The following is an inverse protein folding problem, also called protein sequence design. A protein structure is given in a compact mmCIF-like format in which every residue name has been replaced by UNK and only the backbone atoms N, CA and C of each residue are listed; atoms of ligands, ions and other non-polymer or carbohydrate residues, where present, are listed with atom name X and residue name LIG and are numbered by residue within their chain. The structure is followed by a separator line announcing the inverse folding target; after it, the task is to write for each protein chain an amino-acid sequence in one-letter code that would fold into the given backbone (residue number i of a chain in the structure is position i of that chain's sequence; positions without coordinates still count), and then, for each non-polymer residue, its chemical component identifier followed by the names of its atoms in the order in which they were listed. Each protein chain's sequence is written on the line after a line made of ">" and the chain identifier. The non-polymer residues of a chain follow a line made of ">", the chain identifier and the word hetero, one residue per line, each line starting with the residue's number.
data_IF_957653755988
#
_entry.id   IF_957653755988
#
_cell.length_a   1.000
_cell.length_b   1.000
_cell.length_c   1.000
_cell.angle_alpha   90.00
_cell.angle_beta   90.00
_cell.angle_gamma   90.00
#
_symmetry.space_group_name_H-M   'P 1'
#
loop_
_entity.id
_entity.type
_entity.pdbx_description
1 polymer ?
#
# COMPACT_ATOMS: atom_id res chain seq x y z
N UNK A 1 -17.00 26.02 11.16
CA UNK A 1 -17.57 26.80 9.85
C UNK A 1 -16.25 26.06 8.73
N UNK A 2 -16.76 25.69 7.56
CA UNK A 2 -15.64 24.68 6.47
C UNK A 2 -15.03 25.64 5.86
N UNK A 3 -15.29 26.59 5.51
CA UNK A 3 -14.36 27.94 4.99
C UNK A 3 -14.96 29.24 5.10
N UNK A 4 -14.44 30.00 4.85
CA UNK A 4 -14.93 31.77 5.59
C UNK A 4 -15.28 31.46 6.67
N UNK A 5 -14.58 31.91 7.76
CA UNK A 5 -14.01 31.71 9.00
C UNK A 5 -14.54 33.24 9.47
N UNK A 6 -15.17 32.91 10.82
CA UNK A 6 -15.83 34.04 11.38
C UNK A 6 -14.18 34.07 12.67
N UNK A 7 -14.80 35.53 13.11
CA UNK A 7 -13.68 35.21 14.56
C UNK A 7 -13.94 34.53 15.88
N UNK A 8 -15.30 34.09 15.77
CA UNK A 8 -15.23 32.90 16.68
C UNK A 8 -14.82 31.04 16.18
N UNK A 9 -14.28 31.11 15.16
CA UNK A 9 -14.23 30.07 14.58
C UNK A 9 -12.72 29.25 15.06
N UNK A 10 -12.25 28.31 15.86
CA UNK A 10 -11.48 28.04 15.99
C UNK A 10 -10.03 28.28 15.43
N UNK A 11 -10.07 28.12 14.06
CA UNK A 11 -8.68 28.31 13.41
C UNK A 11 -8.24 29.88 13.13
N UNK A 12 -9.10 30.51 12.56
CA UNK A 12 -9.41 31.70 13.65
C UNK A 12 -8.47 32.37 14.56
N UNK A 13 -9.00 31.72 15.55
CA UNK A 13 -8.81 32.29 16.75
C UNK A 13 -7.23 31.95 17.27
N UNK A 14 -6.84 30.84 16.23
CA UNK A 14 -5.18 30.61 16.58
C UNK A 14 -4.49 31.15 15.53
N UNK A 15 -4.68 31.00 14.31
CA UNK A 15 -4.01 31.54 13.78
C UNK A 15 -4.27 33.21 13.62
N UNK A 16 -5.31 34.05 13.41
CA UNK A 16 -5.53 34.80 13.32
C UNK A 16 -4.50 35.43 11.67
N UNK A 17 -3.89 36.47 12.10
CA UNK A 17 -2.76 37.00 11.17
C UNK A 17 -1.44 36.40 10.58
N UNK A 18 -1.28 35.18 11.51
CA UNK A 18 0.19 34.59 11.19
C UNK A 18 -0.34 34.21 10.06
N UNK A 19 1.17 34.20 9.25
CA UNK A 19 1.52 33.58 7.86
C UNK A 19 1.55 32.28 8.03
N UNK A 20 0.80 31.11 7.66
CA UNK A 20 1.13 29.88 7.33
C UNK A 20 1.59 29.47 5.85
N UNK A 21 2.58 28.74 6.06
CA UNK A 21 3.38 27.60 5.11
C UNK A 21 3.26 26.89 5.40
N UNK A 22 2.67 25.80 4.50
CA UNK A 22 2.41 24.60 4.82
C UNK A 22 2.79 23.64 3.52
N UNK A 23 4.23 22.71 3.29
CA UNK A 23 4.52 22.14 2.59
C UNK A 23 3.80 20.33 2.39
N UNK A 24 3.25 20.04 1.74
CA UNK A 24 2.26 19.08 1.89
C UNK A 24 2.79 17.73 0.69
N UNK A 25 2.49 16.70 0.59
CA UNK A 25 2.58 15.89 -0.45
C UNK A 25 1.30 16.26 -1.44
N UNK A 26 1.82 16.16 -3.11
CA UNK A 26 1.05 16.64 -3.82
C UNK A 26 0.13 15.65 -4.42
N UNK A 27 0.21 14.65 -3.88
CA UNK A 27 -1.18 13.50 -4.33
C UNK A 27 -2.09 13.43 -3.38
N UNK A 28 -2.28 14.30 -2.44
CA UNK A 28 -3.30 14.63 -1.12
C UNK A 28 -3.91 16.27 -1.65
N UNK A 29 -4.39 16.32 -2.21
CA UNK A 29 -5.01 17.92 -2.53
C UNK A 29 -6.16 18.08 -1.80
N UNK A 30 -7.00 17.01 -0.79
CA UNK A 30 -8.35 17.63 -0.37
C UNK A 30 -7.45 18.01 0.97
N UNK A 31 -6.13 17.31 1.64
CA UNK A 31 -5.41 18.31 2.83
C UNK A 31 -5.36 19.75 2.52
N UNK A 32 -4.16 19.93 0.90
CA UNK A 32 -4.15 21.58 0.70
C UNK A 32 -5.71 22.30 0.80
N UNK A 33 -6.60 21.97 0.29
CA UNK A 33 -7.97 22.28 -0.23
C UNK A 33 -8.17 22.69 1.41
N UNK A 34 -7.96 22.36 2.22
CA UNK A 34 -8.14 22.68 4.10
C UNK A 34 -7.78 23.17 4.52
N UNK A 35 -6.17 23.12 4.22
CA UNK A 35 -5.28 24.16 4.63
C UNK A 35 -5.26 25.62 4.18
N UNK A 36 -5.54 25.79 3.00
CA UNK A 36 -5.97 26.82 2.39
C UNK A 36 -6.87 27.21 2.78
N UNK A 37 -8.21 26.97 3.17
CA UNK A 37 -9.62 27.40 2.99
C UNK A 37 -9.95 27.84 4.44
N UNK A 38 -9.07 27.01 5.65
CA UNK A 38 -9.56 27.06 6.65
C UNK A 38 -8.38 27.75 7.52
N UNK A 39 -7.23 27.87 7.24
CA UNK A 39 -5.90 28.83 7.72
C UNK A 39 -5.01 29.34 6.58
N UNK A 40 -5.60 29.66 5.91
CA UNK A 40 -5.02 30.79 4.79
C UNK A 40 -4.15 30.16 4.46
N UNK A 41 -3.55 28.78 4.24
CA UNK A 41 -2.24 28.60 3.86
C UNK A 41 -1.94 29.03 2.36
N UNK A 42 -0.24 29.08 2.21
CA UNK A 42 0.57 28.92 1.75
C UNK A 42 1.10 27.85 1.20
N UNK A 43 0.27 26.57 0.23
CA UNK A 43 0.90 25.37 0.23
C UNK A 43 1.72 25.12 -0.61
N UNK A 44 2.97 24.31 0.01
CA UNK A 44 4.35 23.64 -1.01
C UNK A 44 4.19 22.76 -1.53
N UNK A 45 3.92 22.52 -2.90
CA UNK A 45 3.68 20.59 -2.93
C UNK A 45 5.02 20.13 -2.74
N UNK A 46 5.02 19.35 -2.34
CA UNK A 46 6.41 18.06 -2.99
C UNK A 46 5.69 17.03 -3.39
N UNK A 47 6.47 15.94 -4.56
CA UNK A 47 6.25 14.54 -4.45
C UNK A 47 6.63 13.59 -3.36
N UNK A 48 5.71 13.07 -3.72
CA UNK A 48 6.27 11.64 -2.28
C UNK A 48 7.38 10.94 -3.00
N UNK A 49 8.09 9.85 -1.71
CA UNK A 49 9.08 9.66 -1.68
C UNK A 49 8.69 8.68 -3.17
N UNK A 50 10.42 8.46 -4.16
CA UNK A 50 10.37 7.35 -4.93
C UNK A 50 9.96 5.81 -4.63
N UNK A 51 9.14 5.41 -5.16
CA UNK A 51 8.58 4.25 -5.19
C UNK A 51 9.75 3.02 -5.54
N UNK A 52 9.29 2.04 -5.05
CA UNK A 52 10.33 0.72 -5.39
C UNK A 52 9.71 -0.36 -5.18
N UNK A 53 10.34 -1.43 -5.85
CA UNK A 53 9.74 -2.55 -5.74
C UNK A 53 9.31 -3.28 -4.46
N UNK A 54 8.46 -3.79 -3.53
CA UNK A 54 8.41 -4.12 -2.76
C UNK A 54 9.27 -5.41 -2.55
N UNK A 55 9.67 -5.96 -3.66
CA UNK A 55 10.31 -7.54 -3.35
C UNK A 55 9.45 -8.55 -3.35
N UNK A 56 10.49 -10.16 -2.98
CA UNK A 56 9.28 -10.75 -2.13
C UNK A 56 10.23 -10.75 -0.94
N UNK A 57 9.83 -11.32 0.29
CA UNK A 57 10.78 -12.00 1.34
C UNK A 57 10.95 -13.37 1.28
N UNK A 58 11.71 -14.12 2.17
CA UNK A 58 12.19 -14.98 1.96
C UNK A 58 11.35 -16.21 1.61
N UNK A 59 10.14 -16.33 2.38
CA UNK A 59 9.02 -17.25 1.81
C UNK A 59 8.16 -17.19 0.75
N UNK A 60 7.95 -16.00 0.07
CA UNK A 60 7.74 -15.55 -1.31
C UNK A 60 8.48 -16.25 -2.44
N UNK A 61 9.91 -15.91 -2.19
CA UNK A 61 10.94 -16.36 -3.03
C UNK A 61 11.18 -17.87 -2.80
N UNK A 62 10.36 -18.48 -2.00
CA UNK A 62 10.86 -19.70 -1.74
C UNK A 62 9.47 -20.72 -2.44
N UNK A 63 8.34 -19.86 -2.49
CA UNK A 63 7.21 -20.38 -3.13
C UNK A 63 7.20 -20.24 -4.60
N UNK A 64 7.55 -18.75 -5.14
CA UNK A 64 8.22 -18.40 -6.73
C UNK A 64 8.55 -19.86 -7.06
N UNK A 65 10.18 -20.21 -6.51
CA UNK A 65 10.64 -21.30 -7.23
C UNK A 65 10.22 -22.26 -7.35
N UNK A 66 9.15 -23.02 -5.88
CA UNK A 66 8.12 -24.09 -6.27
C UNK A 66 7.48 -23.84 -7.32
N UNK A 67 6.95 -22.67 -8.09
CA UNK A 67 5.46 -23.00 -9.04
C UNK A 67 6.64 -22.83 -10.29
N UNK A 68 7.87 -21.96 -10.27
CA UNK A 68 8.91 -22.01 -11.48
C UNK A 68 8.91 -23.38 -11.98
N UNK A 69 9.35 -24.35 -10.83
CA UNK A 69 10.13 -25.25 -11.08
C UNK A 69 8.34 -26.53 -11.31
N UNK A 70 7.38 -26.19 -11.16
CA UNK A 70 6.18 -26.82 -11.36
C UNK A 70 5.91 -26.44 -12.84
N UNK A 71 6.32 -25.30 -13.33
CA UNK A 71 5.74 -24.59 -14.58
C UNK A 71 6.64 -25.68 -15.62
N UNK A 72 8.27 -25.80 -15.10
CA UNK A 72 9.24 -26.75 -16.07
C UNK A 72 9.17 -28.13 -15.66
N UNK A 73 8.37 -28.66 -14.96
CA UNK A 73 7.85 -30.05 -14.85
C UNK A 73 6.86 -30.51 -15.50
N UNK A 74 6.16 -29.27 -15.77
CA UNK A 74 4.52 -29.93 -17.16
C UNK A 74 5.34 -29.93 -18.63
N UNK A 75 4.68 -31.26 -18.88
CA UNK A 75 4.56 -31.82 -19.98
C UNK A 75 5.92 -32.74 -20.08
N UNK A 76 6.54 -32.69 -19.23
CA UNK A 76 8.17 -32.99 -19.00
C UNK A 76 8.04 -34.78 -17.80
N UNK A 77 7.64 -34.26 -16.96
CA UNK A 77 7.15 -35.58 -15.28
C UNK A 77 6.10 -35.17 -14.91
N UNK A 78 5.34 -35.86 -14.81
CA UNK A 78 3.77 -36.08 -14.20
C UNK A 78 3.94 -36.02 -12.46
N UNK A 79 4.61 -37.00 -12.51
CA UNK A 79 4.80 -37.66 -11.25
C UNK A 79 5.72 -36.41 -10.00
N UNK A 80 6.89 -35.99 -10.99
CA UNK A 80 7.55 -34.38 -10.27
C UNK A 80 6.32 -33.08 -10.08
N UNK A 81 5.61 -32.98 -10.97
CA UNK A 81 4.57 -32.22 -10.86
C UNK A 81 3.74 -32.32 -9.88
N UNK A 82 3.22 -33.27 -9.76
CA UNK A 82 2.30 -33.68 -8.80
C UNK A 82 2.94 -33.38 -7.25
N UNK A 83 4.19 -34.04 -6.88
CA UNK A 83 4.68 -33.70 -5.99
C UNK A 83 4.81 -31.73 -5.71
N UNK A 84 5.36 -31.41 -6.63
CA UNK A 84 5.62 -30.07 -6.38
C UNK A 84 4.39 -29.34 -6.18
N UNK A 85 2.95 -29.50 -6.62
CA UNK A 85 1.87 -28.94 -6.64
C UNK A 85 2.07 -29.19 -5.16
N UNK A 86 1.31 -30.37 -4.44
CA UNK A 86 1.36 -30.39 -2.98
C UNK A 86 2.39 -29.54 -2.22
N UNK A 87 3.80 -29.56 -2.61
CA UNK A 87 4.61 -28.62 -1.74
C UNK A 87 4.07 -27.35 -2.12
N UNK A 88 4.06 -26.72 -2.80
CA UNK A 88 3.38 -25.25 -2.99
C UNK A 88 1.74 -24.96 -2.15
N UNK A 89 1.38 -26.10 -2.50
CA UNK A 89 0.03 -25.61 -1.19
C UNK A 89 0.30 -25.56 0.09
N UNK A 90 1.67 -26.72 0.35
CA UNK A 90 1.53 -26.78 1.84
C UNK A 90 2.86 -25.94 2.66
N UNK A 91 3.11 -24.89 1.36
CA UNK A 91 4.41 -24.12 1.47
C UNK A 91 3.53 -22.65 2.08
N UNK A 92 2.73 -22.30 0.79
CA UNK A 92 1.40 -21.31 0.87
C UNK A 92 0.52 -21.65 2.09
N UNK A 93 0.10 -22.65 2.94
CA UNK A 93 -0.76 -22.86 3.86
C UNK A 93 0.25 -22.85 5.16
N UNK A 94 1.49 -23.19 5.30
CA UNK A 94 2.54 -22.78 6.09
C UNK A 94 2.61 -21.34 6.37
N UNK A 95 3.01 -20.12 5.43
CA UNK A 95 3.55 -19.05 5.53
C UNK A 95 2.49 -17.88 5.39
N UNK A 96 1.11 -18.73 5.23
CA UNK A 96 0.26 -17.60 5.29
C UNK A 96 -0.32 -17.05 4.11
N UNK A 97 0.25 -17.13 3.17
CA UNK A 97 0.25 -16.93 1.62
C UNK A 97 -1.17 -17.18 0.65
N UNK A 98 -1.68 -18.42 1.44
CA UNK A 98 -3.11 -19.21 0.90
C UNK A 98 -4.25 -18.39 1.27
N UNK A 99 -3.58 -17.42 2.54
CA UNK A 99 -5.00 -17.11 3.23
C UNK A 99 -5.01 -15.60 2.67
N UNK A 100 -4.02 -15.06 2.41
CA UNK A 100 -4.03 -14.01 1.29
C UNK A 100 -4.36 -13.94 -0.11
N UNK A 101 -4.06 -14.95 -0.86
CA UNK A 101 -4.36 -15.20 -2.30
C UNK A 101 -6.30 -15.76 -2.34
N UNK A 102 -6.63 -15.81 -0.88
CA UNK A 102 -7.76 -16.27 -0.80
C UNK A 102 -8.39 -18.14 -1.06
N UNK A 103 -7.00 -18.78 -1.18
CA UNK A 103 -7.38 -20.12 -1.18
C UNK A 103 -7.23 -21.00 0.02
N UNK A 104 -7.06 -20.40 1.17
CA UNK A 104 -6.93 -20.89 2.30
C UNK A 104 -8.41 -21.63 3.05
N UNK A 105 -9.41 -21.63 2.39
CA UNK A 105 -10.77 -22.43 2.09
C UNK A 105 -11.30 -23.12 1.30
N UNK A 106 -10.57 -23.98 0.29
CA UNK A 106 -11.67 -24.92 0.22
C UNK A 106 -13.07 -25.87 1.44
N UNK A 107 -13.91 -24.80 1.17
CA UNK A 107 -15.21 -26.13 0.93
C UNK A 107 -14.92 -27.23 0.39
#
# INVERSE_FOLDING_TARGET
>A
KTVALSQNCFPEIVTGSLPVIYPFIVSNPGEAAQAKRRIAAVTLGHLPPPLAGAGLDEHQHKLERLVDEYAQADGLDRRRRDRLARLIVETAQKTGLASEAGVAKTD
#
